data_IF_095579148153
#
_entry.id   IF_095579148153
#
_cell.length_a   1.000
_cell.length_b   1.000
_cell.length_c   1.000
_cell.angle_alpha   90.00
_cell.angle_beta   90.00
_cell.angle_gamma   90.00
#
_symmetry.space_group_name_H-M   'P 1'
#
loop_
_entity.id
_entity.type
_entity.pdbx_description
1 polymer ?
#
# COMPACT_ATOMS: atom_id res chain seq x y z
N UNK A 1 9.35 -11.95 18.93
CA UNK A 1 10.81 -11.81 18.28
C UNK A 1 10.27 -10.66 16.99
N UNK A 2 11.21 -10.27 16.51
CA UNK A 2 11.16 -9.23 15.68
C UNK A 2 10.23 -9.62 14.62
N UNK A 3 10.45 -10.51 13.76
CA UNK A 3 9.40 -11.30 12.56
C UNK A 3 7.97 -11.50 12.87
N UNK A 4 7.31 -11.11 13.98
CA UNK A 4 6.45 -10.81 14.36
C UNK A 4 5.51 -9.71 14.19
N UNK A 5 6.52 -8.71 14.50
CA UNK A 5 6.08 -7.51 14.20
C UNK A 5 5.84 -7.18 12.70
N UNK A 6 6.81 -7.54 11.88
CA UNK A 6 6.31 -7.23 10.61
C UNK A 6 5.19 -8.35 10.15
N UNK A 7 4.95 -8.97 10.12
CA UNK A 7 3.42 -9.91 10.23
C UNK A 7 2.44 -8.68 10.75
N UNK A 8 2.14 -8.58 12.10
CA UNK A 8 1.59 -7.88 12.50
C UNK A 8 1.36 -6.45 11.75
N UNK A 9 2.40 -5.93 11.03
CA UNK A 9 2.48 -4.17 10.88
C UNK A 9 1.42 -5.24 8.97
N UNK A 10 1.66 -6.15 8.52
CA UNK A 10 0.90 -6.15 7.15
C UNK A 10 -0.71 -6.77 7.56
N UNK A 11 -1.07 -7.26 8.27
CA UNK A 11 -2.46 -7.37 8.84
C UNK A 11 -2.84 -5.89 8.87
N UNK A 12 -2.16 -4.51 9.53
CA UNK A 12 -2.96 -2.94 9.58
C UNK A 12 -2.86 -2.47 8.23
N UNK A 13 -1.97 -2.62 7.42
CA UNK A 13 -1.30 -2.21 6.26
C UNK A 13 -1.24 -3.10 5.19
N UNK A 14 -2.43 -3.80 4.52
CA UNK A 14 -2.15 -5.02 3.85
C UNK A 14 -0.99 -4.45 2.32
N UNK A 15 -1.04 -3.46 1.81
CA UNK A 15 -0.47 -2.84 1.09
C UNK A 15 1.31 -2.24 1.77
N UNK A 16 2.01 -2.94 1.06
CA UNK A 16 3.16 -3.12 2.00
C UNK A 16 4.40 -1.74 1.40
N UNK A 17 3.91 -1.31 0.27
CA UNK A 17 4.52 -0.20 -0.06
C UNK A 17 4.05 1.21 0.63
N UNK A 18 2.56 0.99 0.86
CA UNK A 18 2.31 1.89 2.21
C UNK A 18 2.55 1.90 3.55
N UNK A 19 2.72 0.46 4.02
CA UNK A 19 3.25 0.44 5.12
C UNK A 19 4.74 0.76 5.01
N UNK A 20 5.45 1.00 4.26
CA UNK A 20 7.08 1.65 4.03
C UNK A 20 6.67 2.75 4.26
N UNK A 21 6.02 3.99 3.35
CA UNK A 21 5.53 4.89 3.71
C UNK A 21 5.02 5.39 5.01
N UNK A 22 4.16 4.87 5.16
CA UNK A 22 3.66 5.29 6.85
C UNK A 22 4.62 5.29 8.12
N UNK A 23 5.53 4.08 8.00
CA UNK A 23 6.78 3.63 8.78
C UNK A 23 7.82 4.95 8.42
N UNK A 24 8.13 5.46 7.23
CA UNK A 24 8.87 6.26 6.80
C UNK A 24 8.45 7.53 7.38
N UNK A 25 7.42 7.96 7.32
CA UNK A 25 6.74 9.67 7.95
C UNK A 25 6.87 9.76 9.75
N UNK A 26 6.15 8.18 10.28
CA UNK A 26 6.20 8.16 11.89
C UNK A 26 8.08 8.47 12.32
N UNK A 27 8.33 7.30 11.39
CA UNK A 27 9.84 7.87 11.80
C UNK A 27 10.74 9.35 11.61
N UNK A 28 10.59 9.48 11.15
CA UNK A 28 10.47 11.17 10.54
C UNK A 28 10.00 11.78 11.67
N UNK A 29 8.56 11.48 12.17
CA UNK A 29 8.05 12.50 13.25
C UNK A 29 8.94 12.14 14.82
N UNK A 30 8.77 11.31 14.59
CA UNK A 30 10.13 10.85 16.52
C UNK A 30 11.19 11.00 16.32
N UNK A 31 11.96 11.00 14.81
CA UNK A 31 13.62 12.10 14.76
C UNK A 31 13.85 13.10 15.15
N UNK A 32 12.83 13.74 14.50
CA UNK A 32 12.39 15.30 14.68
C UNK A 32 11.87 16.03 16.04
N UNK A 33 11.52 14.64 16.92
CA UNK A 33 10.53 15.67 18.32
C UNK A 33 9.41 16.28 17.98
N UNK A 34 8.87 15.82 16.80
CA UNK A 34 7.31 16.79 15.88
C UNK A 34 6.23 15.68 17.05
N UNK A 35 6.85 14.72 17.31
CA UNK A 35 5.82 13.85 18.05
C UNK A 35 6.45 12.83 18.90
N UNK A 36 6.12 12.57 20.28
CA UNK A 36 6.85 11.64 21.21
C UNK A 36 6.30 10.36 20.74
N UNK A 37 7.06 9.06 21.01
CA UNK A 37 6.46 7.95 21.52
C UNK A 37 5.42 7.19 22.40
N UNK A 38 4.83 6.80 21.83
CA UNK A 38 3.47 6.19 22.88
C UNK A 38 3.97 5.46 24.25
N UNK A 39 5.03 4.62 23.81
CA UNK A 39 5.54 3.63 24.67
C UNK A 39 7.56 4.04 25.17
N UNK A 40 7.95 4.84 25.34
CA UNK A 40 9.19 5.32 25.59
C UNK A 40 10.02 3.74 26.04
N UNK A 41 9.17 3.66 27.52
CA UNK A 41 10.25 2.70 28.41
C UNK A 41 10.00 1.51 27.68
N UNK A 42 9.36 1.09 26.57
CA UNK A 42 9.21 0.16 26.29
C UNK A 42 10.62 -0.04 24.90
N UNK A 43 10.80 1.38 24.37
CA UNK A 43 11.33 1.26 23.18
C UNK A 43 13.13 2.14 23.77
N UNK A 44 13.58 2.37 24.89
CA UNK A 44 14.33 2.61 25.12
C UNK A 44 15.62 2.15 24.69
N UNK A 45 16.76 2.90 23.81
CA UNK A 45 17.41 2.15 23.26
C UNK A 45 17.06 1.90 21.39
N UNK A 46 16.30 1.61 21.24
CA UNK A 46 15.75 0.86 19.86
C UNK A 46 15.67 2.55 19.09
N UNK A 47 16.17 2.40 17.53
CA UNK A 47 15.89 3.11 16.95
C UNK A 47 14.19 3.28 16.15
N UNK A 48 13.83 4.61 16.00
CA UNK A 48 12.83 5.45 15.52
C UNK A 48 12.49 4.68 14.29
N UNK A 49 12.94 3.72 13.52
CA UNK A 49 12.10 2.98 12.48
C UNK A 49 11.34 1.80 13.06
N UNK A 50 12.28 0.86 14.20
CA UNK A 50 11.53 0.00 14.94
C UNK A 50 10.21 0.38 15.57
N UNK A 51 10.34 1.87 16.53
CA UNK A 51 9.20 2.15 17.39
C UNK A 51 8.27 2.45 16.28
N UNK A 52 8.39 2.80 15.19
CA UNK A 52 6.87 3.24 14.63
C UNK A 52 6.79 1.96 13.81
N UNK A 53 7.20 0.69 13.17
CA UNK A 53 6.87 0.08 13.03
C UNK A 53 5.88 -0.65 14.08
N UNK A 54 6.49 -0.62 15.27
CA UNK A 54 6.00 -1.23 16.60
C UNK A 54 4.42 -0.54 16.55
N UNK A 55 4.47 0.85 16.87
CA UNK A 55 3.23 1.87 16.96
C UNK A 55 2.05 1.49 16.30
N UNK A 56 2.54 0.95 14.57
CA UNK A 56 1.68 0.79 13.54
C UNK A 56 1.12 -0.56 13.62
N UNK A 57 1.94 -1.98 14.21
CA UNK A 57 1.49 -2.90 14.57
C UNK A 57 0.62 -2.84 15.40
N UNK A 58 1.04 -2.53 16.92
CA UNK A 58 -0.01 -2.36 18.15
C UNK A 58 -1.24 -0.95 17.86
N UNK A 59 -1.51 -0.40 16.69
CA UNK A 59 -2.61 0.43 16.03
C UNK A 59 -2.13 1.50 17.30
N UNK A 60 -1.18 2.21 17.65
CA UNK A 60 -0.87 3.28 18.37
C UNK A 60 -0.61 4.83 17.60
N UNK A 61 -0.72 4.55 16.24
CA UNK A 61 -1.19 5.73 15.67
C UNK A 61 -1.71 5.77 14.49
N UNK A 62 -2.61 6.67 14.60
CA UNK A 62 -3.52 6.88 13.25
C UNK A 62 -3.05 6.56 11.73
N UNK A 63 -3.04 5.72 11.30
CA UNK A 63 -2.72 5.43 9.95
C UNK A 63 -3.17 6.31 8.67
N UNK A 64 -4.38 6.57 8.95
CA UNK A 64 -4.94 7.52 7.90
C UNK A 64 -4.48 9.22 8.02
N UNK A 65 -4.31 9.52 9.32
CA UNK A 65 -3.79 11.06 9.42
C UNK A 65 -2.37 10.71 9.20
N UNK A 66 -1.68 10.10 9.13
CA UNK A 66 -0.02 9.75 9.33
C UNK A 66 -0.12 9.98 7.77
N UNK A 67 -1.10 9.48 6.81
CA UNK A 67 -1.13 9.37 5.36
C UNK A 67 -1.41 10.66 4.85
N UNK A 68 -2.29 11.23 5.30
CA UNK A 68 -2.99 12.79 5.04
C UNK A 68 -1.60 13.70 5.39
N UNK A 69 -0.81 13.60 6.29
CA UNK A 69 0.42 14.20 6.31
C UNK A 69 1.53 14.32 5.74
N UNK A 70 1.84 12.83 4.94
CA UNK A 70 2.56 12.50 4.33
C UNK A 70 2.26 13.18 2.74
N UNK A 71 0.76 13.00 2.32
CA UNK A 71 0.66 13.41 1.49
C UNK A 71 0.51 15.14 1.25
N UNK A 72 0.14 15.54 2.33
CA UNK A 72 0.31 17.23 2.51
C UNK A 72 2.07 17.57 2.47
N UNK A 73 2.63 16.98 2.88
CA UNK A 73 4.23 17.29 3.19
C UNK A 73 4.66 17.08 1.42
N UNK A 74 4.29 16.31 1.19
CA UNK A 74 4.80 16.08 -0.21
C UNK A 74 4.02 17.38 -1.38
N UNK A 75 2.75 17.49 -1.32
CA UNK A 75 2.23 18.91 -2.11
C UNK A 75 3.28 19.83 -1.77
N UNK A 76 3.20 20.33 -0.37
CA UNK A 76 4.29 21.45 -0.39
C UNK A 76 5.64 21.37 -0.60
N UNK A 77 6.07 20.26 -0.44
CA UNK A 77 7.60 20.23 -1.39
C UNK A 77 7.04 20.47 -2.68
N UNK A 78 6.94 19.95 -3.72
CA UNK A 78 6.18 20.05 -5.23
C UNK A 78 6.62 21.92 -5.47
N UNK A 79 5.74 22.47 -4.43
CA UNK A 79 4.91 23.67 -4.35
C UNK A 79 6.18 24.56 -4.30
N UNK A 80 7.19 24.11 -3.82
CA UNK A 80 8.39 25.12 -3.48
C UNK A 80 8.65 25.05 -4.62
N UNK A 81 9.28 23.76 -5.70
CA UNK A 81 10.17 23.76 -7.00
C UNK A 81 8.96 24.13 -7.75
N UNK A 82 7.91 24.41 -7.94
CA UNK A 82 6.86 25.01 -8.88
C UNK A 82 7.83 26.25 -9.25
N UNK A 83 8.40 27.10 -8.20
CA UNK A 83 8.51 28.72 -8.56
C UNK A 83 9.67 29.08 -8.96
N UNK A 84 10.19 27.53 -10.09
CA UNK A 84 11.06 28.03 -10.78
C UNK A 84 11.09 27.43 -12.47
N UNK A 85 9.42 26.64 -12.57
CA UNK A 85 9.38 25.91 -13.86
C UNK A 85 8.07 25.94 -14.32
N UNK A 86 7.41 26.83 -15.43
CA UNK A 86 6.66 26.58 -16.10
C UNK A 86 4.84 26.90 -15.54
N UNK A 87 4.89 27.87 -15.64
CA UNK A 87 3.55 28.76 -15.16
C UNK A 87 2.48 28.97 -16.12
N UNK A 88 2.13 28.16 -16.92
CA UNK A 88 1.62 27.71 -18.47
C UNK A 88 0.83 27.08 -19.11
N UNK A 89 0.87 25.71 -18.31
CA UNK A 89 -0.04 24.65 -18.56
C UNK A 89 -1.08 24.12 -17.90
N UNK A 90 -1.15 24.63 -17.14
CA UNK A 90 -2.05 23.96 -16.21
C UNK A 90 -3.68 23.63 -17.01
N UNK A 91 -4.10 24.24 -17.74
CA UNK A 91 -5.62 23.89 -18.55
C UNK A 91 -5.30 22.46 -19.31
N UNK A 92 -4.39 21.80 -19.73
CA UNK A 92 -3.68 20.84 -20.33
C UNK A 92 -4.06 19.90 -19.81
N UNK A 93 -3.76 19.66 -18.60
CA UNK A 93 -4.15 18.43 -17.11
C UNK A 93 -5.39 18.61 -17.13
N UNK A 94 -5.85 19.51 -16.84
CA UNK A 94 -7.11 19.67 -16.46
C UNK A 94 -8.36 18.99 -17.59
N UNK A 95 -8.20 19.30 -18.22
CA UNK A 95 -8.64 18.83 -20.11
C UNK A 95 -8.87 17.45 -20.23
N UNK A 96 -6.93 16.79 -19.51
CA UNK A 96 -7.19 15.57 -19.78
C UNK A 96 -8.17 14.15 -18.65
N UNK A 97 -8.18 15.02 -17.66
CA UNK A 97 -8.50 14.57 -15.99
C UNK A 97 -10.26 14.47 -16.39
N UNK A 98 -10.47 14.99 -17.29
CA UNK A 98 -12.07 15.23 -17.12
C UNK A 98 -12.99 13.61 -18.28
N UNK A 99 -12.84 12.97 -17.30
CA UNK A 99 -13.07 11.80 -17.77
C UNK A 99 -14.67 11.17 -17.15
N UNK A 100 -15.52 12.12 -17.36
CA UNK A 100 -16.91 11.95 -16.98
C UNK A 100 -17.57 10.69 -17.07
N UNK A 101 -18.28 10.19 -16.17
CA UNK A 101 -18.14 8.72 -15.37
C UNK A 101 -19.40 8.60 -17.02
N UNK A 102 -19.58 7.37 -17.58
CA UNK A 102 -20.90 6.68 -17.74
C UNK A 102 -21.00 5.52 -18.16
N UNK A 103 -21.71 4.33 -17.57
CA UNK A 103 -21.53 3.05 -17.55
C UNK A 103 -20.66 1.77 -17.44
N UNK A 104 -20.50 1.90 -15.81
CA UNK A 104 -20.59 0.37 -15.36
C UNK A 104 -21.42 0.15 -16.22
N UNK A 105 -21.76 -0.93 -17.38
CA UNK A 105 -22.65 -2.31 -17.29
C UNK A 105 -21.68 -2.99 -18.37
N UNK A 106 -21.31 -4.35 -18.06
CA UNK A 106 -21.29 -5.61 -18.45
C UNK A 106 -20.71 -6.66 -17.97
N UNK A 107 -22.59 -7.33 -17.47
CA UNK A 107 -22.60 -8.29 -16.83
C UNK A 107 -21.75 -9.47 -16.59
N UNK A 108 -22.16 -10.29 -15.39
CA UNK A 108 -21.11 -11.56 -15.57
C UNK A 108 -22.08 -12.30 -16.04
N UNK A 109 -22.02 -13.05 -17.30
CA UNK A 109 -23.17 -14.07 -17.65
C UNK A 109 -22.18 -15.04 -17.76
N UNK A 110 -22.40 -16.00 -16.74
CA UNK A 110 -22.00 -17.00 -16.13
C UNK A 110 -23.37 -17.87 -16.77
N UNK A 111 -23.38 -18.20 -17.74
CA UNK A 111 -24.23 -19.74 -18.85
C UNK A 111 -23.79 -19.68 -20.09
N UNK A 112 -23.47 -20.40 -20.86
CA UNK A 112 -23.93 -21.02 -21.24
C UNK A 112 -23.80 -22.75 -21.85
N UNK A 113 -24.36 -23.59 -21.71
CA UNK A 113 -23.36 -24.78 -21.52
C UNK A 113 -24.28 -25.50 -22.58
N UNK A 114 -23.53 -26.43 -23.17
CA UNK A 114 -23.80 -27.63 -24.02
C UNK A 114 -22.31 -28.31 -24.59
N UNK A 115 -21.74 -29.19 -24.02
CA UNK A 115 -22.75 -30.93 -25.21
C UNK A 115 -22.37 -30.57 -26.72
N UNK A 116 -21.87 -31.75 -27.61
CA UNK A 116 -21.85 -33.00 -27.31
C UNK A 116 -20.19 -33.53 -27.54
N UNK A 117 -19.79 -34.97 -27.37
CA UNK A 117 -19.50 -35.72 -26.35
C UNK A 117 -18.64 -37.00 -26.61
N UNK A 118 -18.56 -37.64 -25.47
CA UNK A 118 -17.87 -39.32 -25.52
C UNK A 118 -16.22 -39.27 -25.78
N UNK A 119 -15.34 -39.55 -24.73
CA UNK A 119 -14.73 -40.73 -24.47
C UNK A 119 -13.92 -41.42 -25.97
N UNK A 120 -12.30 -42.00 -25.32
CA UNK A 120 -11.98 -43.37 -25.35
C UNK A 120 -10.75 -43.36 -24.11
N UNK A 121 -10.66 -44.63 -23.93
CA UNK A 121 -10.05 -44.94 -22.78
C UNK A 121 -8.49 -45.96 -23.44
N UNK A 122 -7.40 -45.41 -23.26
CA UNK A 122 -6.55 -46.29 -23.63
C UNK A 122 -5.26 -46.32 -21.89
N UNK A 123 -5.47 -46.84 -21.27
CA UNK A 123 -4.25 -47.29 -20.30
C UNK A 123 -3.29 -47.84 -21.04
N UNK A 124 -1.73 -46.79 -20.26
CA UNK A 124 -0.33 -47.71 -20.64
C UNK A 124 0.26 -47.25 -19.34
N UNK A 125 0.28 -47.96 -18.77
CA UNK A 125 1.19 -48.61 -17.43
C UNK A 125 2.96 -48.89 -18.09
N UNK A 126 3.74 -47.76 -18.16
CA UNK A 126 5.17 -48.04 -18.59
C UNK A 126 6.30 -47.63 -17.11
N UNK A 127 5.94 -48.07 -16.11
CA UNK A 127 7.03 -48.08 -15.23
C UNK A 127 8.31 -48.76 -15.62
N UNK A 128 9.44 -48.23 -15.86
CA UNK A 128 10.68 -48.38 -15.83
C UNK A 128 11.93 -47.77 -15.40
N UNK A 129 12.93 -48.32 -15.36
CA UNK A 129 13.46 -47.69 -13.80
C UNK A 129 15.30 -47.30 -13.26
N UNK A 130 14.91 -47.04 -12.46
CA UNK A 130 16.55 -46.70 -11.48
C UNK A 130 17.07 -45.72 -12.02
#
# INVERSE_FOLDING_TARGET
>A
MVESIVEKCVEQVHNRFKLVLLASQRTHDLSTGASDPVEMVKFKGHKDTIVSLYEIAEKKVNTHELFNLLVKRCKEYMKGNTNNAYSSSSSKLASLLNFSDHQFNTNLDISQKSQDDEIDDQDNDEEVPI
#
